data_IF_137943374383
#
_entry.id   IF_137943374383
#
_cell.length_a   1.000
_cell.length_b   1.000
_cell.length_c   1.000
_cell.angle_alpha   90.00
_cell.angle_beta   90.00
_cell.angle_gamma   90.00
#
_symmetry.space_group_name_H-M   'P 1'
#
loop_
_entity.id
_entity.type
_entity.pdbx_description
1 polymer ?
#
# COMPACT_ATOMS: atom_id res chain seq x y z
N UNK A 1 4.31 127.46 -61.16
CA UNK A 1 5.69 126.47 -61.08
C UNK A 1 5.46 125.79 -59.89
N UNK A 2 5.88 126.94 -58.65
CA UNK A 2 6.30 125.74 -57.29
C UNK A 2 5.44 125.22 -56.61
N UNK A 3 3.79 125.35 -56.63
CA UNK A 3 2.56 124.06 -56.60
C UNK A 3 2.43 123.09 -57.07
N UNK A 4 2.75 122.92 -58.47
CA UNK A 4 3.51 121.89 -59.11
C UNK A 4 4.28 121.27 -58.94
N UNK A 5 5.33 121.91 -58.06
CA UNK A 5 7.29 121.01 -58.03
C UNK A 5 6.51 120.60 -56.21
N UNK A 6 5.67 121.10 -55.56
CA UNK A 6 5.16 120.47 -53.99
C UNK A 6 4.24 119.37 -54.60
N UNK A 7 3.17 119.37 -55.24
CA UNK A 7 2.08 117.98 -55.53
C UNK A 7 2.77 117.40 -55.97
N UNK A 8 4.26 117.55 -57.13
CA UNK A 8 4.84 116.26 -58.09
C UNK A 8 5.90 115.78 -56.64
N UNK A 9 6.50 116.25 -55.70
CA UNK A 9 7.21 116.27 -54.55
C UNK A 9 6.52 114.81 -53.85
N UNK A 10 5.12 115.06 -53.42
CA UNK A 10 3.91 114.88 -52.23
C UNK A 10 3.60 113.30 -53.21
N UNK A 11 3.54 113.09 -54.45
CA UNK A 11 3.40 112.32 -55.41
C UNK A 11 3.93 111.28 -55.47
N UNK A 12 5.67 111.80 -55.49
CA UNK A 12 6.77 110.68 -55.27
C UNK A 12 7.18 109.74 -54.07
N UNK A 13 6.43 111.44 -52.80
CA UNK A 13 6.84 110.69 -51.41
C UNK A 13 6.10 109.16 -51.01
N UNK A 14 4.60 109.60 -51.62
CA UNK A 14 3.45 108.44 -51.66
C UNK A 14 3.61 107.27 -52.44
N UNK A 15 4.32 107.55 -53.50
CA UNK A 15 4.41 106.37 -54.19
C UNK A 15 5.68 105.11 -54.06
N UNK A 16 6.74 106.05 -53.39
CA UNK A 16 7.98 105.51 -52.16
C UNK A 16 7.01 104.77 -51.19
N UNK A 17 6.46 105.51 -50.30
CA UNK A 17 5.93 104.80 -49.56
C UNK A 17 5.07 103.64 -49.72
N UNK A 18 4.37 103.47 -51.02
CA UNK A 18 3.06 102.25 -51.00
C UNK A 18 4.45 101.10 -51.86
N UNK A 19 5.57 101.96 -52.11
CA UNK A 19 6.11 100.35 -52.80
C UNK A 19 7.19 100.16 -52.12
N UNK A 20 7.20 100.82 -50.56
CA UNK A 20 7.95 99.93 -49.49
C UNK A 20 6.88 99.16 -48.44
N UNK A 21 5.90 99.58 -48.97
CA UNK A 21 4.55 98.90 -48.07
C UNK A 21 4.11 97.56 -48.83
N UNK A 22 4.58 97.42 -49.94
CA UNK A 22 4.24 96.54 -51.00
C UNK A 22 5.26 95.48 -51.28
N UNK A 23 6.82 95.63 -50.66
CA UNK A 23 7.79 94.75 -50.43
C UNK A 23 7.50 94.29 -49.17
N UNK A 24 7.55 95.18 -48.17
CA UNK A 24 7.41 94.44 -47.13
C UNK A 24 5.66 93.61 -46.83
N UNK A 25 4.97 93.65 -47.64
CA UNK A 25 3.60 92.76 -47.61
C UNK A 25 4.53 91.15 -48.34
N UNK A 26 4.68 91.82 -49.47
CA UNK A 26 5.75 90.95 -50.19
C UNK A 26 5.96 90.16 -49.61
N UNK A 27 7.91 90.18 -48.81
CA UNK A 27 8.19 89.58 -47.92
C UNK A 27 7.60 88.96 -46.76
N UNK A 28 6.61 89.41 -46.56
CA UNK A 28 5.67 88.69 -45.35
C UNK A 28 4.81 87.94 -46.08
N UNK A 29 4.39 87.71 -47.45
CA UNK A 29 3.51 86.84 -47.85
C UNK A 29 4.66 85.71 -48.43
N UNK A 30 5.51 86.01 -48.74
CA UNK A 30 6.91 84.98 -49.35
C UNK A 30 7.14 83.98 -47.88
N UNK A 31 7.11 84.82 -46.56
CA UNK A 31 7.40 84.20 -44.95
C UNK A 31 6.40 83.29 -44.71
N UNK A 32 5.03 84.24 -44.66
CA UNK A 32 4.24 83.15 -44.64
C UNK A 32 3.72 81.91 -45.22
N UNK A 33 4.03 81.53 -47.10
CA UNK A 33 4.23 80.70 -47.52
C UNK A 33 5.36 79.77 -47.28
N UNK A 34 6.27 80.41 -46.89
CA UNK A 34 7.30 79.14 -46.52
C UNK A 34 6.93 78.50 -45.69
N UNK A 35 6.23 79.26 -43.94
CA UNK A 35 5.48 78.28 -43.03
C UNK A 35 4.64 77.40 -43.11
N UNK A 36 3.74 78.26 -44.08
CA UNK A 36 3.24 76.56 -44.41
C UNK A 36 2.95 75.77 -45.33
N UNK A 37 4.13 75.73 -45.61
CA UNK A 37 5.09 74.41 -46.69
C UNK A 37 5.32 73.56 -45.39
N UNK A 38 6.55 74.26 -44.53
CA UNK A 38 7.08 73.69 -43.62
C UNK A 38 5.79 72.83 -42.49
N UNK A 39 4.74 73.55 -42.33
CA UNK A 39 3.60 73.45 -41.52
C UNK A 39 2.79 71.86 -42.36
N UNK A 40 2.52 71.86 -43.52
CA UNK A 40 2.09 70.90 -44.69
C UNK A 40 3.07 69.52 -44.60
N UNK A 41 4.27 69.71 -44.04
CA UNK A 41 5.82 68.63 -44.81
C UNK A 41 5.31 68.08 -43.04
N UNK A 42 5.58 68.91 -41.86
CA UNK A 42 5.50 68.22 -40.50
C UNK A 42 4.01 67.56 -40.30
N UNK A 43 2.50 67.94 -40.99
CA UNK A 43 1.69 67.41 -40.73
C UNK A 43 1.76 65.98 -41.26
N UNK A 44 2.16 65.44 -42.40
CA UNK A 44 2.46 64.57 -43.30
C UNK A 44 2.95 63.72 -42.40
N UNK A 45 4.16 64.33 -41.96
CA UNK A 45 5.33 63.31 -41.89
C UNK A 45 4.53 62.82 -40.25
N UNK A 46 3.92 63.49 -39.49
CA UNK A 46 3.25 63.04 -38.01
C UNK A 46 2.04 62.08 -38.37
N UNK A 47 1.36 62.25 -39.14
CA UNK A 47 0.11 61.40 -40.12
C UNK A 47 1.09 60.20 -40.46
N UNK A 48 2.26 59.94 -41.22
CA UNK A 48 2.95 58.70 -41.31
C UNK A 48 3.51 57.79 -40.07
N UNK A 49 4.13 58.99 -39.16
CA UNK A 49 4.67 58.20 -37.86
C UNK A 49 3.55 57.68 -37.42
N UNK A 50 2.08 58.41 -37.12
CA UNK A 50 0.80 57.56 -36.70
C UNK A 50 0.74 56.57 -37.04
N UNK A 51 0.79 56.49 -38.62
CA UNK A 51 -0.17 55.21 -39.02
C UNK A 51 0.72 54.03 -38.36
N UNK A 52 2.41 54.59 -38.71
CA UNK A 52 3.08 53.22 -38.77
C UNK A 52 3.26 52.90 -37.06
N UNK A 53 2.77 53.85 -35.65
CA UNK A 53 3.07 53.32 -34.85
C UNK A 53 1.50 52.74 -34.52
N UNK A 54 0.78 52.99 -35.11
CA UNK A 54 -0.72 52.29 -35.59
C UNK A 54 -0.30 51.04 -35.60
N UNK A 55 -0.43 50.66 -36.37
CA UNK A 55 -0.02 49.29 -37.03
C UNK A 55 0.97 48.43 -36.08
N UNK A 56 1.76 48.56 -35.13
CA UNK A 56 2.35 48.06 -34.66
C UNK A 56 2.07 47.92 -32.86
N UNK A 57 1.08 48.40 -32.89
CA UNK A 57 0.12 48.87 -31.63
C UNK A 57 -0.84 47.67 -32.20
N UNK A 58 -1.48 47.48 -33.15
CA UNK A 58 -2.23 46.09 -33.72
C UNK A 58 -1.23 45.12 -33.38
N UNK A 59 -0.51 45.29 -34.35
CA UNK A 59 0.61 43.78 -34.17
C UNK A 59 1.11 43.35 -32.69
N UNK A 60 1.30 44.46 -31.43
CA UNK A 60 1.69 43.96 -30.38
C UNK A 60 0.33 43.31 -29.70
N UNK A 61 -0.47 44.56 -30.08
CA UNK A 61 -2.34 43.74 -29.38
C UNK A 61 -2.29 42.25 -30.53
N UNK A 62 -2.04 41.47 -31.01
CA UNK A 62 -2.53 40.52 -31.30
C UNK A 62 -1.39 39.48 -30.90
N UNK A 63 -0.45 39.46 -30.51
CA UNK A 63 0.88 38.88 -29.85
C UNK A 63 0.14 38.49 -28.78
N UNK A 64 -0.15 39.68 -27.94
CA UNK A 64 -0.48 39.40 -26.46
C UNK A 64 -2.05 38.84 -26.61
N UNK A 65 -2.72 38.77 -27.10
CA UNK A 65 -3.77 37.79 -27.20
C UNK A 65 -3.26 36.30 -27.32
N UNK A 66 -2.58 36.62 -28.54
CA UNK A 66 -2.15 34.70 -28.68
C UNK A 66 -1.22 34.55 -27.94
N UNK A 67 -0.83 35.20 -26.95
CA UNK A 67 -0.28 34.86 -26.08
C UNK A 67 -1.04 34.24 -24.21
N UNK A 68 -2.00 35.39 -24.19
CA UNK A 68 -2.82 35.42 -23.04
C UNK A 68 -3.57 34.05 -23.46
N UNK A 69 -3.91 33.66 -24.42
CA UNK A 69 -4.53 32.15 -25.32
C UNK A 69 -3.95 30.89 -24.58
N UNK A 70 -2.23 31.01 -25.42
CA UNK A 70 -1.88 29.93 -25.03
C UNK A 70 -1.58 29.76 -23.39
N UNK A 71 -1.32 30.87 -22.71
CA UNK A 71 -1.37 30.69 -21.15
C UNK A 71 -2.77 29.87 -20.44
N UNK A 72 -3.76 30.41 -21.25
CA UNK A 72 -5.06 29.33 -20.97
C UNK A 72 -5.04 28.27 -21.22
N UNK A 73 -4.41 27.96 -22.50
CA UNK A 73 -4.40 26.24 -22.66
C UNK A 73 -3.00 25.62 -21.46
N UNK A 74 -2.31 26.51 -21.61
CA UNK A 74 -1.47 25.93 -20.28
C UNK A 74 -1.56 25.16 -18.98
N UNK A 75 -2.25 26.73 -18.75
CA UNK A 75 -3.16 26.41 -17.30
C UNK A 75 -4.25 25.50 -16.92
N UNK A 76 -4.80 25.67 -18.13
CA UNK A 76 -5.98 24.07 -17.91
C UNK A 76 -4.89 22.62 -17.98
N UNK A 77 -4.40 22.87 -18.74
CA UNK A 77 -3.03 21.79 -18.66
C UNK A 77 -2.67 21.06 -17.60
N UNK A 78 -2.01 21.74 -16.94
CA UNK A 78 -1.04 22.18 -15.56
C UNK A 78 -2.25 21.49 -14.51
N UNK A 79 -3.46 21.97 -14.75
CA UNK A 79 -5.00 21.90 -14.00
C UNK A 79 -4.98 20.40 -13.83
N UNK A 80 -5.13 20.12 -15.25
CA UNK A 80 -5.50 18.38 -15.70
C UNK A 80 -4.55 17.77 -14.62
N UNK A 81 -3.24 17.89 -15.25
CA UNK A 81 -1.98 17.01 -14.76
C UNK A 81 -2.19 16.95 -13.09
N UNK A 82 -2.20 17.77 -12.48
CA UNK A 82 -2.06 17.93 -11.02
C UNK A 82 -3.64 16.87 -10.68
N UNK A 83 -4.58 17.58 -11.13
CA UNK A 83 -6.11 16.61 -10.96
C UNK A 83 -5.97 14.75 -11.11
N UNK A 84 -5.08 14.20 -12.00
CA UNK A 84 -4.85 13.13 -12.10
C UNK A 84 -3.53 12.84 -11.21
N UNK A 85 -2.66 13.52 -10.88
CA UNK A 85 -1.44 13.15 -10.20
C UNK A 85 -2.07 13.13 -8.70
N UNK A 86 -3.54 14.00 -8.07
CA UNK A 86 -4.10 13.82 -6.56
C UNK A 86 -4.81 12.45 -6.74
N UNK A 87 -5.89 12.03 -8.04
CA UNK A 87 -6.05 10.72 -8.13
C UNK A 87 -5.55 9.62 -7.98
N UNK A 88 -4.13 9.84 -8.44
CA UNK A 88 -3.06 8.51 -8.37
C UNK A 88 -2.75 8.44 -7.12
N UNK A 89 -2.30 9.85 -6.46
CA UNK A 89 -2.32 9.75 -4.86
C UNK A 89 -3.17 8.96 -4.03
N UNK A 90 -4.59 9.42 -4.29
CA UNK A 90 -5.55 8.53 -3.39
C UNK A 90 -5.87 7.26 -3.89
N UNK A 91 -5.89 6.60 -5.23
CA UNK A 91 -5.60 4.87 -5.60
C UNK A 91 -4.67 4.21 -4.72
N UNK A 92 -3.57 5.22 -4.56
CA UNK A 92 -2.23 4.64 -3.90
C UNK A 92 -2.45 4.23 -2.51
N UNK A 93 -3.02 5.28 -1.72
CA UNK A 93 -3.86 5.45 -0.49
C UNK A 93 -4.36 4.17 -0.35
N UNK A 94 -5.50 4.13 -0.90
CA UNK A 94 -6.59 3.39 -0.42
C UNK A 94 -5.94 1.89 -1.23
N UNK A 95 -4.67 1.56 -1.96
CA UNK A 95 -4.63 0.03 -2.34
C UNK A 95 -3.30 -0.47 -0.83
N UNK A 96 -2.79 1.21 -0.53
CA UNK A 96 -2.08 0.46 0.65
C UNK A 96 -2.95 0.26 1.86
N UNK A 97 -3.87 1.05 2.18
CA UNK A 97 -5.46 0.55 3.17
C UNK A 97 -5.63 -0.72 2.54
N UNK A 98 -6.57 -1.23 1.79
CA UNK A 98 -6.61 -2.47 1.66
C UNK A 98 -5.52 -3.81 1.82
N UNK A 99 -4.50 -3.15 1.61
CA UNK A 99 -3.22 -4.20 1.69
C UNK A 99 -3.07 -4.32 3.32
N UNK A 100 -2.86 -3.45 3.89
CA UNK A 100 -2.73 -3.71 5.62
C UNK A 100 -4.23 -4.36 6.52
N UNK A 101 -5.55 -3.51 5.72
CA UNK A 101 -6.32 -4.46 6.10
C UNK A 101 -6.80 -6.13 5.95
N UNK A 102 -5.80 -6.48 4.57
CA UNK A 102 -5.81 -8.26 3.99
C UNK A 102 -4.94 -8.81 4.92
N UNK A 103 -3.73 -7.74 5.52
CA UNK A 103 -2.64 -8.54 6.06
C UNK A 103 -3.08 -8.74 7.68
N UNK A 104 -4.19 -7.77 8.35
CA UNK A 104 -4.38 -8.20 9.59
C UNK A 104 -5.54 -9.38 9.65
N UNK A 105 -6.41 -9.81 8.01
CA UNK A 105 -7.49 -10.60 7.80
C UNK A 105 -6.54 -11.79 7.79
N UNK A 106 -5.29 -11.50 7.26
CA UNK A 106 -4.19 -13.39 7.19
C UNK A 106 -3.74 -13.50 8.52
N UNK A 107 -3.40 -12.85 9.22
CA UNK A 107 -2.76 -12.88 10.68
C UNK A 107 -3.73 -13.28 11.56
N UNK A 108 -5.11 -12.75 11.44
CA UNK A 108 -5.90 -13.38 12.78
C UNK A 108 -6.57 -14.98 11.94
N UNK A 109 -6.64 -15.41 10.88
CA UNK A 109 -6.49 -16.41 10.06
C UNK A 109 -5.42 -17.67 10.41
N UNK A 110 -4.72 -17.00 10.27
CA UNK A 110 -3.33 -17.79 11.19
C UNK A 110 -3.22 -18.56 12.16
N UNK A 111 -3.91 -17.46 13.28
CA UNK A 111 -4.27 -17.74 14.76
C UNK A 111 -4.87 -18.23 15.08
N UNK A 112 -6.28 -18.44 14.01
CA UNK A 112 -7.27 -19.44 14.02
C UNK A 112 -7.15 -21.05 13.96
N UNK A 113 -5.81 -20.96 12.56
CA UNK A 113 -5.34 -22.29 12.66
C UNK A 113 -3.87 -22.96 13.35
N UNK A 114 -3.72 -21.93 14.21
CA UNK A 114 -2.23 -23.12 14.78
C UNK A 114 -3.07 -23.29 16.12
N UNK A 115 -4.46 -22.60 16.40
CA UNK A 115 -5.51 -22.39 17.37
C UNK A 115 -5.83 -24.12 17.20
N UNK A 116 -6.15 -24.56 16.33
CA UNK A 116 -6.93 -25.61 15.67
C UNK A 116 -5.86 -26.52 15.13
N UNK A 117 -5.05 -26.16 15.34
CA UNK A 117 -3.69 -27.21 14.94
C UNK A 117 -3.43 -27.92 16.44
N UNK A 118 -3.09 -27.08 17.58
CA UNK A 118 -2.96 -27.39 18.93
C UNK A 118 -4.06 -27.99 19.37
N UNK A 119 -5.55 -27.98 19.28
CA UNK A 119 -6.62 -28.44 19.30
C UNK A 119 -6.08 -30.29 19.21
N UNK A 120 -6.07 -30.32 17.42
CA UNK A 120 -5.82 -31.32 16.70
C UNK A 120 -5.01 -32.32 17.38
N UNK A 121 -3.94 -32.18 17.75
CA UNK A 121 -2.39 -32.67 18.37
C UNK A 121 -3.34 -33.24 20.00
N UNK A 122 -3.99 -32.43 20.64
CA UNK A 122 -4.18 -32.97 22.25
C UNK A 122 -5.58 -33.33 21.55
N UNK A 123 -6.32 -33.68 20.71
CA UNK A 123 -7.30 -35.17 20.72
C UNK A 123 -6.31 -35.93 19.92
N UNK A 124 -5.64 -35.70 18.96
CA UNK A 124 -4.62 -36.80 18.51
C UNK A 124 -4.36 -37.49 19.32
N UNK A 125 -3.86 -37.08 20.84
CA UNK A 125 -2.80 -37.87 22.26
C UNK A 125 -4.04 -38.48 22.78
N UNK A 126 -5.51 -37.91 22.97
CA UNK A 126 -6.22 -38.40 23.64
C UNK A 126 -6.64 -40.00 22.76
N UNK A 127 -7.05 -39.96 21.84
CA UNK A 127 -7.59 -40.81 21.14
C UNK A 127 -6.26 -42.01 21.13
N UNK A 128 -4.77 -41.66 21.04
CA UNK A 128 -3.91 -42.82 21.12
C UNK A 128 -3.95 -43.03 22.55
N UNK A 129 -4.05 -42.34 23.27
CA UNK A 129 -4.17 -43.30 25.01
C UNK A 129 -5.60 -43.92 25.34
N UNK A 130 -6.33 -43.74 24.67
CA UNK A 130 -8.50 -44.65 24.58
C UNK A 130 -7.20 -45.78 23.87
N UNK A 131 -6.94 -45.67 23.05
CA UNK A 131 -6.66 -47.16 21.81
C UNK A 131 -6.04 -47.75 22.58
N UNK A 132 -4.74 -47.48 23.26
CA UNK A 132 -3.82 -48.24 23.93
C UNK A 132 -4.23 -48.52 25.25
N UNK A 133 -5.33 -48.28 26.07
CA UNK A 133 -6.06 -48.40 27.05
C UNK A 133 -7.14 -49.64 26.78
N UNK A 134 -7.76 -48.96 25.40
CA UNK A 134 -8.46 -50.39 24.39
C UNK A 134 -7.96 -51.70 24.73
N UNK A 135 -6.37 -51.27 24.00
CA UNK A 135 -5.83 -53.14 23.62
C UNK A 135 -5.34 -53.84 24.89
N UNK A 136 -4.96 -52.97 25.70
CA UNK A 136 -4.67 -53.64 27.31
C UNK A 136 -6.47 -54.40 27.87
N UNK A 137 -7.18 -53.51 27.68
CA UNK A 137 -8.65 -54.25 28.77
C UNK A 137 -8.51 -55.18 27.70
N UNK A 138 -8.78 -55.36 26.40
CA UNK A 138 -8.67 -56.80 25.13
C UNK A 138 -8.44 -57.42 25.51
N UNK A 139 -6.64 -57.20 25.85
CA UNK A 139 -6.13 -57.99 25.93
C UNK A 139 -6.12 -59.06 27.96
N UNK A 140 -6.48 -58.27 28.86
CA UNK A 140 -7.04 -58.57 30.09
C UNK A 140 -8.53 -59.70 29.90
N UNK A 141 -8.92 -58.97 29.02
CA UNK A 141 -10.47 -59.63 28.85
C UNK A 141 -10.06 -61.47 27.88
N UNK A 142 -9.09 -61.08 26.96
CA UNK A 142 -8.91 -62.70 26.39
C UNK A 142 -8.23 -63.82 27.56
N UNK A 143 -7.36 -63.04 28.36
CA UNK A 143 -6.68 -63.83 29.44
C UNK A 143 -7.87 -64.50 30.62
N UNK A 144 -8.90 -63.19 31.01
CA UNK A 144 -9.87 -64.12 31.65
C UNK A 144 -11.03 -65.13 31.18
N UNK A 145 -11.07 -64.90 29.74
CA UNK A 145 -12.30 -65.92 28.95
C UNK A 145 -11.16 -66.89 29.34
N UNK A 146 -10.16 -66.91 28.49
CA UNK A 146 -9.36 -68.56 28.96
C UNK A 146 -9.41 -68.92 29.71
N UNK A 147 -9.19 -68.21 31.64
CA UNK A 147 -9.10 -68.99 33.27
C UNK A 147 -10.60 -69.42 32.86
N UNK A 148 -11.87 -68.95 32.27
CA UNK A 148 -13.22 -68.81 32.49
C UNK A 148 -13.24 -70.33 31.94
N UNK A 149 -12.85 -70.80 30.57
CA UNK A 149 -12.81 -71.88 29.93
C UNK A 149 -11.97 -73.01 30.45
N UNK A 150 -11.09 -72.50 31.34
CA UNK A 150 -10.26 -74.37 31.96
C UNK A 150 -11.19 -74.13 32.96
N UNK A 151 -11.61 -73.53 33.76
CA UNK A 151 -12.43 -73.30 35.53
C UNK A 151 -13.78 -74.40 34.70
N UNK A 152 -14.48 -73.94 33.38
CA UNK A 152 -15.71 -74.60 33.06
C UNK A 152 -15.18 -76.11 32.83
N UNK A 153 -14.14 -76.33 32.49
CA UNK A 153 -13.53 -77.89 32.04
C UNK A 153 -13.31 -78.34 33.08
N UNK A 154 -12.64 -77.74 34.25
CA UNK A 154 -12.73 -78.57 35.16
C UNK A 154 -14.18 -78.92 36.59
N UNK A 155 -15.03 -77.76 36.31
CA UNK A 155 -16.36 -78.20 36.41
C UNK A 155 -17.06 -79.26 35.71
N UNK A 156 -16.66 -79.12 34.33
CA UNK A 156 -17.74 -80.13 33.95
C UNK A 156 -17.24 -81.52 33.90
N UNK A 157 -15.23 -81.66 34.32
CA UNK A 157 -14.48 -82.49 34.94
C UNK A 157 -15.21 -83.60 36.09
N UNK A 158 -15.29 -82.14 37.24
CA UNK A 158 -15.57 -83.20 38.33
C UNK A 158 -17.32 -83.68 38.19
N UNK A 159 -18.28 -82.54 37.74
CA UNK A 159 -19.04 -82.75 37.52
C UNK A 159 -19.63 -84.66 36.90
N UNK A 160 -19.00 -84.70 35.84
CA UNK A 160 -18.97 -86.35 35.02
C UNK A 160 -18.51 -87.48 36.50
N UNK A 161 -17.20 -87.12 37.35
CA UNK A 161 -17.06 -87.65 38.18
C UNK A 161 -17.71 -88.04 39.35
N UNK A 162 -18.66 -86.85 39.38
CA UNK A 162 -20.34 -87.30 40.39
C UNK A 162 -21.21 -87.90 39.76
N UNK A 163 -21.00 -87.68 38.90
CA UNK A 163 -22.32 -88.62 38.09
C UNK A 163 -21.87 -89.73 37.73
N UNK A 164 -20.85 -90.14 37.63
CA UNK A 164 -20.21 -91.12 37.58
C UNK A 164 -20.50 -92.28 39.06
N UNK A 165 -20.02 -91.87 40.12
CA UNK A 165 -19.83 -92.00 41.57
C UNK A 165 -21.01 -92.06 42.32
N UNK A 166 -22.02 -91.14 41.65
CA UNK A 166 -23.61 -91.59 42.25
C UNK A 166 -24.02 -92.92 41.62
N UNK A 167 -23.63 -92.90 40.15
CA UNK A 167 -24.01 -94.05 39.06
C UNK A 167 -23.61 -95.53 40.10
N UNK A 168 -22.35 -95.39 40.28
CA UNK A 168 -21.69 -96.54 40.94
C UNK A 168 -22.24 -96.67 42.45
N UNK A 169 -22.51 -95.77 43.18
CA UNK A 169 -23.34 -96.02 44.23
C UNK A 169 -24.60 -96.44 43.81
N UNK A 170 -25.39 -95.87 42.93
CA UNK A 170 -26.53 -96.79 42.78
C UNK A 170 -26.43 -98.28 42.54
N UNK A 171 -25.63 -98.71 41.74
CA UNK A 171 -25.01 -100.19 41.56
C UNK A 171 -24.68 -100.68 42.97
N UNK A 172 -23.72 -100.19 44.02
CA UNK A 172 -23.75 -100.74 45.08
C UNK A 172 -24.59 -100.84 45.64
N UNK A 173 -25.85 -99.83 45.94
CA UNK A 173 -26.93 -99.69 46.79
C UNK A 173 -27.58 -101.19 46.42
N UNK A 174 -27.74 -101.63 44.92
CA UNK A 174 -28.26 -102.60 44.11
C UNK A 174 -28.01 -103.84 44.93
N UNK A 175 -26.36 -103.93 44.68
CA UNK A 175 -26.44 -105.25 44.72
C UNK A 175 -26.00 -105.59 46.43
N UNK A 176 -25.71 -104.51 46.82
CA UNK A 176 -25.57 -104.78 48.77
C UNK A 176 -26.77 -104.91 49.40
N UNK A 177 -27.88 -104.77 48.79
CA UNK A 177 -29.43 -104.93 49.50
C UNK A 177 -30.31 -106.25 48.64
N UNK A 178 -30.75 -107.16 49.59
CA UNK A 178 -31.87 -107.99 49.87
C UNK A 178 -31.57 -108.36 51.52
N UNK A 179 -32.70 -108.75 52.40
CA UNK A 179 -33.44 -107.75 53.09
C UNK A 179 -32.96 -108.34 54.29
N UNK A 180 -32.74 -107.62 55.22
CA UNK A 180 -33.17 -107.85 57.12
C UNK A 180 -33.15 -106.74 57.90
N UNK A 181 -34.04 -106.43 58.11
CA UNK A 181 -34.37 -105.37 59.14
C UNK A 181 -33.56 -105.34 60.14
N UNK A 182 -33.20 -104.15 61.33
CA UNK A 182 -33.54 -103.84 62.33
C UNK A 182 -32.99 -102.54 62.55
N UNK A 183 -34.65 -101.61 63.10
CA UNK A 183 -34.64 -100.66 63.86
C UNK A 183 -32.94 -100.32 64.83
N UNK A 184 -32.78 -99.05 64.73
CA UNK A 184 -32.53 -98.86 65.60
C UNK A 184 -32.06 -96.57 65.63
N UNK A 185 -33.55 -96.29 66.16
CA UNK A 185 -33.65 -94.78 66.41
C UNK A 185 -32.73 -94.11 67.60
N UNK A 186 -31.14 -93.65 67.64
CA UNK A 186 -31.00 -92.98 68.62
C UNK A 186 -30.66 -91.29 68.18
N UNK A 187 -30.88 -90.39 68.53
CA UNK A 187 -30.98 -89.22 68.65
C UNK A 187 -29.77 -88.54 69.24
N UNK A 188 -28.82 -87.80 68.67
CA UNK A 188 -28.07 -86.99 69.43
C UNK A 188 -28.04 -85.92 68.42
N UNK A 189 -28.64 -85.17 68.67
CA UNK A 189 -28.48 -83.45 68.98
C UNK A 189 -27.52 -82.87 69.36
N UNK A 190 -25.79 -82.25 69.01
CA UNK A 190 -25.50 -81.47 69.44
C UNK A 190 -24.83 -80.82 68.74
N UNK A 191 -25.33 -79.33 68.71
CA UNK A 191 -25.18 -78.46 68.96
C UNK A 191 -24.14 -77.63 67.94
N UNK A 192 -24.91 -76.30 67.59
CA UNK A 192 -24.42 -75.30 66.81
C UNK A 192 -23.67 -74.43 68.17
N UNK A 193 -22.96 -73.73 67.91
CA UNK A 193 -22.42 -72.46 68.39
C UNK A 193 -22.58 -71.55 67.45
N UNK A 194 -23.61 -70.96 67.31
CA UNK A 194 -23.79 -69.31 67.07
C UNK A 194 -23.98 -68.43 68.58
N UNK A 195 -22.63 -67.98 68.06
CA UNK A 195 -23.02 -66.59 69.70
C UNK A 195 -21.95 -65.75 69.19
N UNK A 196 -22.47 -64.60 68.60
CA UNK A 196 -21.56 -63.59 68.36
C UNK A 196 -21.32 -62.41 69.16
N UNK A 197 -21.28 -61.20 68.81
CA UNK A 197 -20.23 -60.25 69.66
C UNK A 197 -18.65 -60.28 69.71
N UNK A 198 -18.03 -58.98 69.19
CA UNK A 198 -18.46 -58.00 68.84
C UNK A 198 -17.03 -57.41 67.91
N UNK A 199 -17.07 -56.33 67.50
CA UNK A 199 -15.86 -55.68 66.62
C UNK A 199 -14.50 -55.00 67.33
N UNK A 200 -13.44 -55.48 66.63
CA UNK A 200 -12.47 -54.07 66.83
C UNK A 200 -10.97 -54.82 66.39
N UNK A 201 -10.90 -54.82 64.90
CA UNK A 201 -9.35 -54.62 64.64
C UNK A 201 -9.26 -54.24 62.69
N UNK A 202 -9.37 -52.90 63.39
CA UNK A 202 -8.65 -52.28 62.39
C UNK A 202 -7.56 -52.88 62.00
N UNK A 203 -7.26 -53.47 60.57
CA UNK A 203 -6.06 -52.93 59.70
C UNK A 203 -6.62 -52.99 57.98
N UNK A 204 -6.90 -52.05 57.12
CA UNK A 204 -6.66 -52.00 56.10
C UNK A 204 -5.08 -52.72 55.68
N UNK A 205 -4.95 -53.57 54.47
CA UNK A 205 -4.17 -53.35 53.71
C UNK A 205 -4.05 -53.22 52.15
N UNK A 206 -4.97 -52.54 51.71
CA UNK A 206 -4.95 -51.93 50.70
C UNK A 206 -3.29 -51.37 49.88
N UNK A 207 -2.57 -52.76 49.22
CA UNK A 207 -1.84 -52.23 48.48
C UNK A 207 -1.91 -52.13 46.87
N UNK A 208 -2.62 -50.56 47.38
CA UNK A 208 -2.76 -49.83 45.73
C UNK A 208 -0.81 -50.10 45.47
N UNK A 209 -1.01 -49.85 44.14
CA UNK A 209 0.27 -49.79 43.32
C UNK A 209 0.39 -48.05 43.12
N UNK A 210 1.41 -47.67 43.74
CA UNK A 210 2.49 -46.32 43.50
C UNK A 210 2.71 -46.48 41.95
N UNK A 211 1.83 -45.80 41.16
CA UNK A 211 2.54 -44.83 40.19
C UNK A 211 2.61 -43.08 40.50
N UNK A 212 2.89 -42.33 40.66
CA UNK A 212 3.27 -41.06 40.34
C UNK A 212 2.64 -40.68 39.19
N UNK A 213 1.29 -40.15 39.43
CA UNK A 213 1.26 -39.20 37.99
C UNK A 213 0.89 -37.18 38.66
N UNK A 214 1.66 -36.31 38.37
CA UNK A 214 2.05 -35.41 37.96
C UNK A 214 0.59 -34.79 37.75
N UNK A 215 -0.23 -34.47 38.54
CA UNK A 215 -1.31 -33.05 37.91
C UNK A 215 -0.55 -32.23 37.74
N UNK A 216 -0.92 -31.98 36.53
CA UNK A 216 -0.46 -29.98 36.24
C UNK A 216 -2.16 -29.51 36.31
N UNK A 217 -2.81 -29.18 37.26
CA UNK A 217 -3.65 -28.45 37.76
C UNK A 217 -3.82 -27.52 36.73
N UNK A 218 -4.57 -26.89 35.89
CA UNK A 218 -4.80 -25.36 35.63
C UNK A 218 -5.12 -24.34 36.51
N UNK A 219 -4.68 -23.75 36.36
CA UNK A 219 -5.32 -21.91 36.97
C UNK A 219 -5.92 -21.83 36.02
N UNK A 220 -7.43 -21.68 35.86
CA UNK A 220 -8.03 -20.71 35.11
C UNK A 220 -8.74 -19.81 35.36
N UNK A 221 -8.40 -18.49 35.70
CA UNK A 221 -8.82 -17.18 35.79
C UNK A 221 -9.99 -17.03 35.06
N UNK A 222 -11.42 -17.34 34.73
CA UNK A 222 -12.66 -16.59 34.44
C UNK A 222 -13.00 -15.92 35.35
N UNK A 223 -12.87 -14.50 34.64
CA UNK A 223 -13.94 -13.56 34.75
C UNK A 223 -14.72 -12.93 33.69
N UNK A 224 -15.75 -13.02 33.36
CA UNK A 224 -16.56 -13.12 32.29
C UNK A 224 -17.71 -11.22 33.02
N UNK A 225 -17.43 -10.66 32.14
CA UNK A 225 -18.42 -9.69 31.92
C UNK A 225 -18.27 -8.87 30.72
N UNK A 226 -18.94 -9.11 29.31
CA UNK A 226 -18.95 -8.44 28.42
C UNK A 226 -20.54 -8.04 28.84
N UNK A 227 -20.80 -6.77 28.86
CA UNK A 227 -21.36 -5.90 27.53
C UNK A 227 -21.21 -4.84 26.66
N UNK A 228 -21.22 -4.65 25.32
CA UNK A 228 -21.65 -3.43 24.95
C UNK A 228 -21.03 -1.82 24.82
N UNK A 229 -20.77 -1.16 23.94
CA UNK A 229 -21.43 -1.07 22.52
C UNK A 229 -20.92 0.13 21.77
N UNK A 230 -20.92 0.10 20.31
CA UNK A 230 -20.75 0.74 19.37
C UNK A 230 -21.69 1.88 19.58
N UNK A 231 -21.21 3.32 19.48
CA UNK A 231 -21.81 3.94 18.76
C UNK A 231 -20.89 5.44 17.86
N UNK A 232 -21.60 4.96 17.13
CA UNK A 232 -20.84 6.13 16.13
C UNK A 232 -22.33 7.75 16.76
N UNK A 233 -21.53 8.58 15.98
CA UNK A 233 -22.40 10.04 16.56
C UNK A 233 -22.40 10.91 17.59
N UNK A 234 -21.45 12.19 17.56
CA UNK A 234 -22.35 13.32 17.00
C UNK A 234 -21.33 14.16 16.62
N UNK A 235 -22.08 15.08 15.75
CA UNK A 235 -21.89 16.32 14.64
C UNK A 235 -21.95 17.72 15.88
N UNK A 236 -21.11 18.98 15.18
CA UNK A 236 -21.83 20.61 15.34
C UNK A 236 -21.29 21.10 17.05
N UNK A 237 -20.40 21.71 16.39
CA UNK A 237 -20.65 23.63 16.31
C UNK A 237 -19.93 24.77 16.72
N UNK A 238 -19.56 25.46 16.47
CA UNK A 238 -19.31 27.08 16.63
C UNK A 238 -18.24 27.48 16.96
N UNK A 239 -17.41 28.53 17.28
CA UNK A 239 -17.45 29.49 16.63
C UNK A 239 -16.40 30.41 17.05
N UNK A 240 -15.39 31.18 16.17
CA UNK A 240 -14.89 32.17 17.11
C UNK A 240 -13.43 32.35 18.04
N UNK A 241 -13.03 32.96 18.31
CA UNK A 241 -12.12 33.88 18.19
C UNK A 241 -10.91 34.46 18.40
N UNK A 242 -10.05 34.92 16.83
CA UNK A 242 -9.17 35.59 17.19
C UNK A 242 -7.85 35.58 17.35
N UNK A 243 -6.75 35.63 16.92
CA UNK A 243 -5.27 35.95 17.10
C UNK A 243 -4.12 34.97 16.49
N UNK A 244 -3.75 36.19 15.49
CA UNK A 244 -2.80 36.22 14.74
C UNK A 244 -1.81 37.25 15.33
N UNK A 245 -0.22 37.51 15.11
CA UNK A 245 0.40 36.72 14.71
C UNK A 245 1.68 37.07 15.85
N UNK A 246 2.58 36.01 15.22
CA UNK A 246 3.88 36.13 15.95
C UNK A 246 5.36 35.66 15.41
N UNK A 247 5.92 36.01 14.64
CA UNK A 247 7.18 35.45 13.62
C UNK A 247 8.45 35.42 14.90
N UNK A 248 9.06 34.22 14.32
CA UNK A 248 10.39 34.85 14.55
C UNK A 248 11.35 34.73 13.46
N UNK A 249 12.57 35.98 13.52
CA UNK A 249 13.37 35.85 12.70
C UNK A 249 14.48 34.81 13.29
N UNK A 250 15.01 34.00 12.16
CA UNK A 250 16.48 33.44 12.64
C UNK A 250 17.10 33.12 11.14
N UNK A 251 18.47 33.41 11.03
CA UNK A 251 19.38 33.67 10.02
C UNK A 251 21.06 32.66 10.44
N UNK A 252 21.23 31.85 9.02
CA UNK A 252 22.08 31.57 9.08
C UNK A 252 22.04 30.05 8.88
N UNK A 253 22.77 28.93 8.34
CA UNK A 253 23.78 29.24 7.33
C UNK A 253 23.81 28.02 6.77
N UNK A 254 24.31 28.54 5.05
CA UNK A 254 24.82 27.12 4.25
C UNK A 254 25.75 26.26 4.43
N UNK A 255 25.33 25.14 4.10
CA UNK A 255 26.37 23.97 4.33
C UNK A 255 26.82 23.22 2.97
N UNK A 256 27.82 23.59 2.15
CA UNK A 256 28.73 23.29 1.34
C UNK A 256 29.29 21.66 1.68
N UNK A 257 28.88 20.85 1.16
CA UNK A 257 30.03 19.68 1.47
C UNK A 257 30.69 19.51 -0.63
N UNK A 258 31.80 20.29 -0.63
CA UNK A 258 32.71 20.11 -1.44
C UNK A 258 33.45 18.28 -1.09
N UNK A 259 33.50 17.61 -2.14
CA UNK A 259 34.93 17.14 -2.49
C UNK A 259 35.72 17.07 -4.13
N UNK A 260 36.65 17.31 -3.22
CA UNK A 260 37.43 18.06 -4.46
C UNK A 260 38.29 16.32 -5.23
N UNK A 261 38.63 15.69 -6.49
CA UNK A 261 39.88 16.68 -6.89
C UNK A 261 39.26 16.16 -8.54
N UNK A 262 39.76 16.44 -9.43
CA UNK A 262 40.43 16.13 -10.64
C UNK A 262 40.46 16.91 -11.77
N UNK A 263 41.34 18.55 -12.01
CA UNK A 263 41.33 18.67 -13.33
C UNK A 263 41.65 17.76 -14.30
N UNK A 264 41.58 18.19 -15.57
CA UNK A 264 42.14 17.97 -16.86
C UNK A 264 41.45 18.87 -17.50
N UNK A 265 42.38 20.42 -17.96
CA UNK A 265 42.11 21.06 -18.79
C UNK A 265 42.61 20.46 -20.89
N UNK A 266 41.72 20.89 -21.86
CA UNK A 266 41.92 21.15 -22.96
C UNK A 266 41.45 21.94 -23.95
N UNK A 267 42.20 22.90 -23.90
CA UNK A 267 41.99 24.18 -24.77
C UNK A 267 41.91 23.76 -26.45
N UNK A 268 41.24 24.34 -27.01
CA UNK A 268 41.63 24.71 -28.71
C UNK A 268 40.56 23.99 -29.25
N UNK A 269 40.28 24.81 -30.65
CA UNK A 269 40.03 25.88 -31.24
C UNK A 269 39.03 25.92 -32.01
N UNK A 270 38.06 27.21 -33.17
CA UNK A 270 37.23 27.29 -33.97
C UNK A 270 37.29 26.51 -35.00
N UNK A 271 35.96 26.78 -35.73
CA UNK A 271 35.37 26.99 -36.81
C UNK A 271 35.40 25.55 -37.90
N UNK A 272 34.24 25.10 -38.26
CA UNK A 272 34.27 25.50 -39.54
C UNK A 272 32.19 24.79 -39.72
N UNK A 273 31.56 25.55 -41.03
CA UNK A 273 30.59 25.47 -41.51
C UNK A 273 29.39 23.74 -41.19
N UNK A 274 28.68 23.18 -40.16
CA UNK A 274 27.50 22.67 -41.32
C UNK A 274 26.39 23.27 -40.28
N UNK A 275 25.66 24.41 -40.23
CA UNK A 275 24.35 25.08 -40.10
C UNK A 275 23.39 24.54 -40.88
N UNK A 276 22.75 23.58 -41.06
CA UNK A 276 21.46 23.34 -41.27
C UNK A 276 21.17 21.90 -41.49
N UNK A 277 21.18 21.17 -39.98
CA UNK A 277 20.48 19.51 -40.23
C UNK A 277 20.61 19.32 -38.44
N UNK A 278 21.24 19.93 -37.67
CA UNK A 278 20.86 19.86 -36.00
C UNK A 278 20.94 20.43 -35.28
N UNK A 279 18.82 20.62 -35.60
CA UNK A 279 18.41 20.74 -34.12
C UNK A 279 17.98 19.74 -33.59
N UNK A 280 18.77 18.45 -33.51
CA UNK A 280 18.56 17.57 -32.32
C UNK A 280 19.25 17.74 -30.83
N UNK A 281 18.18 18.26 -30.74
CA UNK A 281 18.67 18.53 -28.72
C UNK A 281 19.70 17.38 -28.25
N UNK A 282 20.59 18.12 -27.77
CA UNK A 282 21.55 17.43 -26.60
C UNK A 282 20.92 16.36 -26.49
N UNK A 283 20.98 14.74 -26.61
CA UNK A 283 19.56 13.68 -25.94
C UNK A 283 20.86 13.02 -25.22
N UNK A 284 20.41 13.18 -23.81
CA UNK A 284 21.52 12.47 -22.13
C UNK A 284 21.16 10.84 -22.94
N UNK A 285 22.56 9.85 -22.54
CA UNK A 285 22.10 8.52 -22.80
C UNK A 285 20.86 7.96 -22.39
N UNK A 286 19.91 8.55 -21.21
CA UNK A 286 18.64 7.96 -21.01
C UNK A 286 17.63 8.29 -21.92
N UNK A 287 17.82 9.71 -22.61
CA UNK A 287 16.40 9.63 -23.85
C UNK A 287 16.98 9.07 -25.21
N UNK A 288 17.78 8.97 -25.40
CA UNK A 288 18.60 7.71 -26.72
C UNK A 288 17.84 6.79 -26.26
N UNK A 289 17.81 6.05 -25.42
CA UNK A 289 17.39 4.78 -24.84
C UNK A 289 16.05 4.16 -24.59
N UNK A 290 15.37 5.64 -24.17
CA UNK A 290 13.68 5.66 -24.16
C UNK A 290 13.05 5.91 -25.61
N UNK A 291 13.75 6.49 -25.97
CA UNK A 291 13.56 6.41 -27.37
C UNK A 291 13.31 5.03 -28.68
N UNK A 292 14.77 5.04 -28.33
CA UNK A 292 15.02 3.60 -28.80
C UNK A 292 13.90 2.13 -28.61
N UNK A 293 13.51 2.35 -27.30
CA UNK A 293 12.21 1.47 -26.44
C UNK A 293 11.01 1.82 -27.05
N UNK A 294 10.92 2.95 -27.44
CA UNK A 294 9.43 3.43 -27.88
C UNK A 294 9.29 3.22 -29.07
N UNK A 295 10.18 3.49 -29.85
CA UNK A 295 10.30 3.07 -31.86
C UNK A 295 10.49 1.40 -31.97
N UNK A 296 10.35 0.73 -30.79
CA UNK A 296 10.71 -0.73 -30.47
C UNK A 296 11.33 -1.27 -30.83
N UNK A 297 12.67 -1.02 -30.87
CA UNK A 297 14.30 -1.54 -30.97
C UNK A 297 14.48 -1.84 -29.46
N UNK A 298 13.84 -2.01 -28.58
CA UNK A 298 14.19 -2.42 -27.14
C UNK A 298 15.29 -3.82 -27.22
N UNK A 299 14.38 -4.86 -28.14
CA UNK A 299 15.59 -5.83 -28.57
C UNK A 299 16.88 -5.69 -28.50
N UNK A 300 17.27 -4.98 -29.83
CA UNK A 300 18.55 -4.37 -30.11
C UNK A 300 19.50 -3.69 -29.21
N UNK A 301 18.83 -2.85 -28.31
CA UNK A 301 19.43 -2.71 -27.16
C UNK A 301 19.66 -3.38 -25.95
N UNK A 302 18.52 -4.74 -25.63
CA UNK A 302 19.06 -5.50 -24.94
C UNK A 302 20.45 -6.44 -25.41
N UNK A 303 20.19 -6.87 -26.59
CA UNK A 303 21.29 -7.44 -27.41
C UNK A 303 23.30 -6.78 -26.92
N UNK A 304 22.97 -5.83 -26.47
CA UNK A 304 23.92 -5.05 -25.65
C UNK A 304 24.22 -5.04 -24.73
N UNK A 305 24.58 -5.84 -23.73
CA UNK A 305 24.46 -7.32 -22.53
C UNK A 305 24.86 -6.10 -21.45
N UNK A 306 25.88 -5.15 -21.77
CA UNK A 306 26.16 -3.73 -21.13
C UNK A 306 26.70 -2.70 -21.71
N UNK A 307 25.81 -1.87 -21.98
CA UNK A 307 25.88 -0.92 -23.31
C UNK A 307 26.59 0.35 -22.70
N UNK A 308 27.73 1.26 -23.19
CA UNK A 308 28.49 2.21 -23.34
C UNK A 308 27.79 3.55 -23.65
N UNK A 309 27.99 4.60 -23.27
CA UNK A 309 27.43 6.05 -24.04
C UNK A 309 28.00 5.53 -25.54
N UNK A 310 28.85 5.38 -26.41
CA UNK A 310 29.58 4.73 -27.42
C UNK A 310 28.57 3.70 -28.47
N UNK A 311 27.96 2.93 -27.82
CA UNK A 311 27.73 2.08 -28.45
C UNK A 311 25.90 2.51 -28.42
N UNK A 312 25.35 2.53 -27.55
CA UNK A 312 24.11 3.44 -27.66
C UNK A 312 23.48 4.40 -28.58
N UNK A 313 24.36 5.22 -28.13
CA UNK A 313 24.63 6.84 -29.73
C UNK A 313 25.08 5.98 -31.00
N UNK A 314 25.98 4.81 -31.37
CA UNK A 314 25.84 4.05 -32.65
C UNK A 314 24.80 3.56 -32.86
N UNK A 315 24.14 2.59 -31.85
CA UNK A 315 22.69 2.17 -32.40
C UNK A 315 21.82 3.22 -32.35
N UNK A 316 21.65 3.82 -32.26
CA UNK A 316 21.08 5.27 -32.41
C UNK A 316 21.02 5.64 -33.76
N UNK A 317 22.23 6.09 -33.94
CA UNK A 317 22.01 6.94 -35.14
C UNK A 317 22.38 5.97 -36.45
N UNK A 318 22.65 4.54 -36.28
CA UNK A 318 21.78 3.21 -37.07
C UNK A 318 20.74 3.42 -37.37
N UNK A 319 19.47 3.13 -36.33
CA UNK A 319 18.14 2.92 -36.37
C UNK A 319 17.25 4.12 -36.30
N UNK A 320 17.60 4.99 -35.55
CA UNK A 320 16.71 6.16 -35.33
C UNK A 320 17.27 7.39 -36.33
N UNK A 321 18.63 7.57 -36.71
CA UNK A 321 19.54 9.20 -37.90
C UNK A 321 19.45 8.02 -38.86
N UNK A 322 19.47 6.97 -39.21
CA UNK A 322 19.74 6.24 -40.43
C UNK A 322 20.78 6.90 -41.09
N UNK A 323 22.04 7.46 -40.42
CA UNK A 323 23.51 8.06 -40.73
C UNK A 323 24.47 7.13 -40.29
#
# INVERSE_FOLDING_TARGET
MEKYDLESSALKLQLKDLADKYESVKTAAQALKREAEILTQDRTQMEQKYLTEFKRFEEAHERCKVSEEQVKVANKFVETAQSEVLAAQNAKGDASQLAIERLVQIETAQKQIEELERQNVDLTCEVNRLRASEVDAISRFALLEDMIKERDQEVESLKMRCEQRSSSMQVANIIGNRPSLHVELQQRNLVSPEEGLSPDHSNESSLGSETKTISCGKRSRLEVLNPGSDSVQDMDSAEAIAGEPKRPKSTMTLRKCATEVESSDSKSNEDSEDSKANAYVRLTVLKMRQELIELGFGADLLELKSPKKKDVYALYKRLVLKK
#
